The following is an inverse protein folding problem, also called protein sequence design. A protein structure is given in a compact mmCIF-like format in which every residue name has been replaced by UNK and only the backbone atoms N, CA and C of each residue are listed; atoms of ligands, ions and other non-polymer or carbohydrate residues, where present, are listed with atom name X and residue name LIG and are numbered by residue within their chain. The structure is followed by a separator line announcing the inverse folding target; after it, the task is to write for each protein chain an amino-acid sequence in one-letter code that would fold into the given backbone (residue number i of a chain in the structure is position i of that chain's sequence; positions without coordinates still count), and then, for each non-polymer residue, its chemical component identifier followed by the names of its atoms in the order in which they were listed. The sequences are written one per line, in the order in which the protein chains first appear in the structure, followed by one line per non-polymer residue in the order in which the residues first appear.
data_IF_627677505682
#
_entry.id   IF_627677505682
#
_cell.length_a   1.000
_cell.length_b   1.000
_cell.length_c   1.000
_cell.angle_alpha   90.00
_cell.angle_beta   90.00
_cell.angle_gamma   90.00
#
_symmetry.space_group_name_H-M   'P 1'
#
loop_
_entity.id
_entity.type
_entity.pdbx_description
1 polymer ?
#
# COMPACT_ATOMS: atom_id res chain seq x y z
N UNK A 1 12.39 27.29 -22.26
CA UNK A 1 12.45 27.60 -20.85
C UNK A 1 13.40 26.22 -19.67
N UNK A 2 13.67 26.84 -18.83
CA UNK A 2 14.47 25.45 -17.87
C UNK A 2 13.43 24.54 -17.34
N UNK A 3 13.04 23.46 -17.39
CA UNK A 3 12.20 22.46 -16.47
C UNK A 3 12.16 22.73 -15.69
N UNK A 4 10.76 22.86 -15.05
CA UNK A 4 10.58 22.98 -13.51
C UNK A 4 11.22 21.52 -12.66
N UNK A 5 11.58 21.60 -11.63
CA UNK A 5 11.72 20.71 -10.47
C UNK A 5 10.61 20.56 -9.49
N UNK A 6 10.06 19.46 -9.11
CA UNK A 6 8.80 18.97 -8.21
C UNK A 6 9.60 18.02 -7.46
N UNK A 7 8.99 17.94 -6.09
CA UNK A 7 9.05 16.39 -5.22
C UNK A 7 7.95 15.75 -5.43
N UNK A 8 7.60 14.53 -5.31
CA UNK A 8 6.59 13.90 -5.07
C UNK A 8 6.67 12.57 -4.45
N UNK A 9 5.63 12.55 -3.61
CA UNK A 9 6.06 11.57 -2.43
C UNK A 9 5.96 10.38 -3.12
N UNK A 10 7.10 9.45 -2.44
CA UNK A 10 6.74 7.64 -2.66
C UNK A 10 5.98 7.73 -1.77
N UNK A 11 5.34 8.13 -0.93
CA UNK A 11 4.85 7.48 0.19
C UNK A 11 4.92 7.60 1.97
N UNK A 12 4.43 7.20 3.06
CA UNK A 12 4.76 7.75 4.30
C UNK A 12 5.78 5.89 4.43
N UNK A 13 6.10 6.71 5.29
CA UNK A 13 7.99 5.29 5.93
C UNK A 13 6.54 3.62 6.11
N UNK A 14 5.78 3.52 6.73
CA UNK A 14 4.77 3.35 6.95
C UNK A 14 3.93 2.11 6.24
N UNK A 15 3.86 2.80 4.46
CA UNK A 15 2.98 2.49 3.65
C UNK A 15 3.79 3.40 2.42
N UNK A 16 4.71 2.42 2.22
CA UNK A 16 5.56 2.79 1.16
C UNK A 16 5.20 2.52 -0.37
N UNK A 17 5.24 3.47 -1.68
CA UNK A 17 4.86 2.79 -2.70
C UNK A 17 5.87 3.61 -3.49
N UNK A 18 7.08 3.88 -3.67
CA UNK A 18 7.90 4.08 -4.64
C UNK A 18 8.87 3.57 -5.65
N UNK A 19 8.40 2.28 -5.11
CA UNK A 19 8.83 0.94 -6.11
C UNK A 19 7.88 0.49 -7.45
N UNK A 20 6.41 1.22 -6.80
CA UNK A 20 5.60 1.14 -7.73
C UNK A 20 5.73 1.82 -9.03
N UNK A 21 6.67 3.37 -8.53
CA UNK A 21 6.35 4.11 -9.24
C UNK A 21 6.95 4.04 -10.75
N UNK A 22 8.48 3.23 -9.95
CA UNK A 22 9.89 2.94 -10.32
C UNK A 22 9.46 1.81 -11.77
N UNK A 23 8.88 1.33 -11.05
CA UNK A 23 8.32 -0.80 -11.91
C UNK A 23 7.25 0.12 -13.24
N UNK A 24 6.69 0.96 -12.98
CA UNK A 24 6.00 1.18 -13.75
C UNK A 24 6.02 2.95 -14.81
N UNK A 25 6.98 3.30 -14.48
CA UNK A 25 7.27 4.41 -15.33
C UNK A 25 6.59 5.66 -14.80
N UNK A 26 6.05 5.54 -14.02
CA UNK A 26 4.98 6.53 -13.19
C UNK A 26 5.07 7.42 -12.02
N UNK A 27 4.71 8.85 -12.23
CA UNK A 27 4.29 9.65 -11.10
C UNK A 27 2.89 9.34 -10.63
N UNK A 28 2.64 8.97 -9.53
CA UNK A 28 1.23 9.06 -8.92
C UNK A 28 0.93 9.99 -7.65
N UNK A 29 -0.21 10.88 -7.80
CA UNK A 29 -1.17 10.95 -6.55
C UNK A 29 -2.58 10.72 -6.28
N UNK A 30 -3.31 11.01 -5.06
CA UNK A 30 -4.68 10.87 -4.73
C UNK A 30 -4.69 12.13 -4.02
N UNK A 31 -6.06 12.25 -4.02
CA UNK A 31 -7.23 11.15 -3.79
C UNK A 31 -7.63 10.87 -4.95
N UNK A 32 -7.88 9.90 -5.90
CA UNK A 32 -8.76 9.51 -7.18
C UNK A 32 -9.74 9.15 -7.07
N UNK A 33 -10.47 8.58 -5.81
CA UNK A 33 -11.64 8.60 -5.71
C UNK A 33 -12.75 9.26 -6.56
N UNK A 34 -12.34 10.62 -6.37
CA UNK A 34 -13.72 11.58 -7.14
C UNK A 34 -13.52 11.80 -8.34
N UNK A 35 -12.61 10.56 -9.00
CA UNK A 35 -12.71 10.24 -10.20
C UNK A 35 -11.32 11.65 -11.56
N UNK A 36 -11.56 11.73 -12.55
CA UNK A 36 -10.62 12.47 -13.05
C UNK A 36 -11.06 14.04 -12.64
N UNK A 37 -9.67 15.02 -12.40
CA UNK A 37 -9.91 16.21 -12.52
C UNK A 37 -9.60 17.30 -13.77
N UNK A 38 -10.70 18.13 -13.88
CA UNK A 38 -11.08 18.96 -14.56
C UNK A 38 -11.70 20.35 -13.58
N UNK A 39 -10.96 21.61 -14.39
CA UNK A 39 -10.95 22.74 -13.91
C UNK A 39 -12.13 23.28 -13.36
N UNK A 40 -12.31 23.52 -12.33
CA UNK A 40 -13.68 23.74 -11.45
C UNK A 40 -14.30 22.57 -10.16
N UNK A 41 -13.40 21.56 -10.13
CA UNK A 41 -13.35 20.65 -9.23
C UNK A 41 -12.30 20.85 -8.23
N UNK A 42 -11.78 21.17 -7.54
CA UNK A 42 -10.70 21.72 -7.05
C UNK A 42 -10.81 21.08 -5.55
N UNK A 43 -12.08 21.22 -4.64
CA UNK A 43 -12.95 21.32 -3.73
C UNK A 43 -12.94 19.65 -3.23
N UNK A 44 -12.94 18.39 -4.72
CA UNK A 44 -13.15 17.67 -4.23
C UNK A 44 -11.92 16.65 -4.14
N UNK A 45 -10.62 17.41 -4.08
CA UNK A 45 -9.31 16.62 -4.23
C UNK A 45 -8.33 17.14 -2.48
N UNK A 46 -8.90 17.61 -1.85
CA UNK A 46 -8.25 17.37 -0.60
C UNK A 46 -7.20 19.00 -0.61
N UNK A 47 -7.25 19.72 -1.37
CA UNK A 47 -6.40 20.91 -1.77
C UNK A 47 -5.59 20.94 -3.18
N UNK A 48 -4.88 21.47 -3.31
CA UNK A 48 -4.54 22.39 -4.69
C UNK A 48 -3.37 21.54 -5.48
N UNK A 49 -3.32 19.79 -4.91
CA UNK A 49 -1.38 19.45 -5.28
C UNK A 49 -2.52 18.54 -6.32
N UNK A 50 -3.38 18.03 -6.63
CA UNK A 50 -4.08 17.32 -7.76
C UNK A 50 -4.12 18.21 -9.17
N UNK A 51 -4.75 19.84 -8.35
CA UNK A 51 -5.08 20.56 -9.59
C UNK A 51 -3.63 21.10 -10.10
N UNK A 52 -2.59 21.58 -9.52
CA UNK A 52 -1.36 21.46 -9.63
C UNK A 52 -0.66 20.31 -10.45
N UNK A 53 -0.68 19.15 -10.32
CA UNK A 53 -0.35 17.77 -11.02
C UNK A 53 -0.62 17.63 -12.55
N UNK A 54 -1.95 18.19 -12.74
CA UNK A 54 -2.59 18.01 -13.88
C UNK A 54 -2.67 19.19 -14.49
N UNK A 55 -1.99 20.81 -14.28
CA UNK A 55 -2.84 21.64 -15.08
C UNK A 55 -1.42 22.31 -14.99
N UNK A 56 -0.49 22.26 -13.86
CA UNK A 56 1.13 22.92 -14.04
C UNK A 56 2.27 22.05 -14.60
N UNK A 57 1.76 20.74 -14.07
CA UNK A 57 3.38 20.11 -14.39
C UNK A 57 3.25 19.40 -15.83
N UNK A 58 4.66 19.96 -16.47
CA UNK A 58 5.11 20.02 -18.16
C UNK A 58 5.83 18.64 -18.31
N UNK A 59 5.36 18.10 -19.53
CA UNK A 59 6.10 17.14 -20.12
C UNK A 59 7.79 17.95 -20.01
N UNK A 60 8.75 17.06 -20.06
CA UNK A 60 10.31 17.61 -19.71
C UNK A 60 10.83 18.08 -18.50
N UNK A 61 9.33 18.44 -17.81
CA UNK A 61 9.47 18.75 -15.77
C UNK A 61 10.18 17.60 -15.38
N UNK A 62 11.10 17.69 -14.20
CA UNK A 62 11.89 16.95 -13.18
C UNK A 62 10.81 16.28 -11.85
N UNK A 63 10.66 15.35 -11.82
CA UNK A 63 10.66 14.54 -10.35
C UNK A 63 11.64 14.14 -9.48
N UNK A 64 11.39 14.91 -8.42
CA UNK A 64 12.48 13.50 -6.96
C UNK A 64 11.32 13.26 -6.65
N UNK A 65 11.19 11.85 -6.60
CA UNK A 65 10.90 10.62 -5.77
C UNK A 65 11.19 10.85 -4.39
N UNK A 66 10.47 11.19 -3.63
CA UNK A 66 10.63 11.51 -1.86
C UNK A 66 10.40 10.34 -0.97
N UNK A 67 11.48 10.16 -0.27
CA UNK A 67 11.36 9.38 1.10
C UNK A 67 10.88 9.57 2.16
N UNK A 68 11.21 11.03 2.37
CA UNK A 68 11.53 12.00 3.56
C UNK A 68 11.49 13.33 3.47
N UNK A 69 11.82 13.96 4.52
CA UNK A 69 11.91 15.58 4.89
C UNK A 69 13.35 15.49 4.10
N UNK A 70 14.00 15.36 4.20
CA UNK A 70 15.43 15.10 3.30
C UNK A 70 16.25 14.35 2.77
N UNK A 71 15.22 12.95 2.07
CA UNK A 71 15.79 12.32 1.21
C UNK A 71 15.13 11.88 0.30
N UNK A 72 15.70 11.60 -0.50
CA UNK A 72 15.14 10.91 -2.30
C UNK A 72 15.64 9.64 -2.55
N UNK A 73 14.76 8.77 -3.72
CA UNK A 73 15.30 7.45 -3.95
C UNK A 73 15.76 7.41 -5.76
N UNK A 74 15.07 8.33 -6.60
CA UNK A 74 15.01 8.76 -7.72
C UNK A 74 14.84 10.00 -8.02
N UNK A 75 15.16 10.12 -9.31
CA UNK A 75 14.89 11.58 -10.10
C UNK A 75 14.04 11.26 -11.52
N UNK A 76 13.37 11.71 -11.89
CA UNK A 76 12.66 10.93 -13.03
C UNK A 76 12.55 12.34 -13.96
N UNK A 77 12.19 12.33 -15.41
CA UNK A 77 11.61 13.06 -16.01
C UNK A 77 10.17 12.79 -16.72
N UNK A 78 9.48 14.00 -16.41
CA UNK A 78 8.08 13.86 -17.17
C UNK A 78 8.07 13.61 -18.57
N UNK A 79 7.20 12.69 -19.06
CA UNK A 79 7.20 12.06 -20.23
C UNK A 79 5.82 12.01 -20.99
N UNK A 80 4.70 12.23 -20.24
CA UNK A 80 3.66 12.51 -20.74
C UNK A 80 2.39 13.46 -20.49
N UNK A 81 1.68 13.91 -20.66
CA UNK A 81 0.71 14.46 -20.52
C UNK A 81 0.33 14.25 -19.38
N UNK A 82 -1.11 14.73 -18.43
CA UNK A 82 -1.78 14.09 -17.13
C UNK A 82 -2.85 13.08 -18.31
N UNK A 83 -3.03 11.57 -17.18
CA UNK A 83 -3.32 10.68 -17.18
C UNK A 83 -4.34 10.59 -15.85
N UNK A 84 -5.46 9.86 -16.22
CA UNK A 84 -6.36 9.74 -14.85
C UNK A 84 -6.10 7.75 -15.08
N UNK A 85 -5.72 7.11 -14.74
CA UNK A 85 -5.09 5.19 -14.74
C UNK A 85 -5.78 4.14 -13.77
N UNK A 86 -6.64 3.74 -14.00
CA UNK A 86 -7.96 3.14 -13.10
C UNK A 86 -6.95 2.12 -12.34
N UNK A 87 -5.83 1.90 -12.96
CA UNK A 87 -4.71 0.51 -13.03
C UNK A 87 -4.38 0.94 -11.16
N UNK A 88 -4.04 1.64 -10.75
CA UNK A 88 -3.52 2.39 -9.74
C UNK A 88 -4.99 2.81 -8.60
N UNK A 89 -6.02 2.06 -8.85
CA UNK A 89 -7.14 2.24 -7.67
C UNK A 89 -7.05 2.03 -6.49
N UNK A 90 -5.68 1.10 -6.23
CA UNK A 90 -5.51 0.73 -4.98
C UNK A 90 -4.07 0.41 -4.64
N UNK A 91 -3.44 1.16 -4.32
CA UNK A 91 -1.92 1.09 -4.53
C UNK A 91 -1.89 1.24 -3.26
N UNK A 92 -1.61 -0.15 -2.39
CA UNK A 92 -1.61 -0.31 -1.00
C UNK A 92 -2.65 0.13 -0.37
N UNK A 93 -4.03 0.84 -0.79
CA UNK A 93 -4.89 0.62 0.15
C UNK A 93 -5.08 2.09 0.20
N UNK A 94 -4.45 3.17 -1.59
CA UNK A 94 -4.35 4.30 -1.84
C UNK A 94 -5.01 4.60 -2.87
N UNK A 95 -6.05 5.11 -3.22
CA UNK A 95 -6.47 5.83 -4.74
C UNK A 95 -5.31 6.97 -5.55
N UNK A 96 -4.73 5.84 -6.13
CA UNK A 96 -3.65 6.88 -6.83
C UNK A 96 -3.83 7.12 -8.52
N UNK A 97 -4.92 7.58 -9.03
CA UNK A 97 -4.96 7.35 -10.47
C UNK A 97 -4.81 8.58 -11.19
N UNK A 98 -4.58 9.59 -10.03
CA UNK A 98 -4.12 11.09 -11.23
C UNK A 98 -2.27 10.73 -11.31
N UNK A 99 -1.71 10.36 -12.56
CA UNK A 99 -1.19 10.15 -13.55
C UNK A 99 -0.04 10.96 -14.56
N UNK A 100 1.03 10.53 -14.60
CA UNK A 100 2.23 11.08 -15.33
C UNK A 100 3.12 10.20 -15.69
N UNK A 101 3.54 9.87 -16.87
CA UNK A 101 4.66 8.69 -17.20
C UNK A 101 6.03 9.50 -16.86
N UNK A 102 6.94 8.73 -16.34
CA UNK A 102 8.24 9.45 -15.35
C UNK A 102 8.93 8.44 -16.59
N UNK A 103 10.30 8.93 -17.58
CA UNK A 103 11.58 7.85 -17.25
C UNK A 103 12.20 8.01 -15.85
N UNK A 104 11.83 7.28 -14.77
CA UNK A 104 13.42 6.87 -13.79
C UNK A 104 14.34 6.81 -13.93
N UNK A 105 15.28 7.40 -13.29
CA UNK A 105 16.50 6.79 -12.60
C UNK A 105 16.36 6.46 -11.37
N UNK A 106 16.89 5.36 -10.99
CA UNK A 106 16.49 4.93 -9.64
C UNK A 106 18.27 5.45 -8.96
N UNK A 107 18.30 5.74 -8.12
CA UNK A 107 19.79 6.33 -7.15
C UNK A 107 20.46 4.44 -6.58
N UNK A 108 21.49 4.55 -6.59
CA UNK A 108 22.36 3.56 -5.98
C UNK A 108 22.07 2.95 -5.05
N UNK A 109 21.95 4.67 -4.17
CA UNK A 109 21.66 4.35 -2.44
C UNK A 109 20.66 5.78 -2.70
N UNK A 110 19.86 5.59 -1.91
CA UNK A 110 19.07 6.83 -1.48
C UNK A 110 19.84 8.52 -1.26
N UNK A 111 19.38 9.57 -1.35
CA UNK A 111 20.43 10.55 -1.24
C UNK A 111 19.85 11.19 -0.22
N UNK A 112 20.61 11.69 0.71
CA UNK A 112 20.12 12.65 2.04
C UNK A 112 21.03 13.74 2.00
N UNK A 113 20.32 14.92 1.70
CA UNK A 113 20.41 16.32 1.94
C UNK A 113 21.15 16.78 2.94
N UNK A 114 20.92 15.99 4.22
CA UNK A 114 21.33 15.94 5.80
C UNK A 114 20.60 16.85 6.78
N UNK A 115 19.50 17.80 5.43
CA UNK A 115 18.56 18.50 6.53
C UNK A 115 17.11 18.70 5.96
N UNK A 116 15.88 19.39 6.54
CA UNK A 116 14.86 19.38 5.67
C UNK A 116 14.72 19.87 4.53
N UNK A 117 15.34 19.91 3.77
CA UNK A 117 15.19 20.50 2.47
C UNK A 117 13.43 20.57 1.81
N UNK A 118 12.47 19.81 2.15
CA UNK A 118 11.73 19.75 1.47
C UNK A 118 10.28 20.11 2.49
N UNK A 119 10.75 20.66 3.67
CA UNK A 119 9.74 21.26 4.93
C UNK A 119 9.55 20.55 6.06
N UNK A 120 9.20 20.68 6.99
CA UNK A 120 8.30 19.65 7.92
C UNK A 120 7.19 19.04 7.63
N UNK A 121 6.28 19.18 6.83
CA UNK A 121 5.39 18.66 6.63
C UNK A 121 5.19 18.88 4.71
N UNK A 122 6.12 18.04 4.05
CA UNK A 122 5.86 18.36 2.72
C UNK A 122 4.69 17.72 2.16
N UNK A 123 4.26 18.50 1.35
CA UNK A 123 2.85 18.40 0.37
C UNK A 123 3.38 16.73 -0.65
N UNK A 124 2.32 16.01 -1.19
CA UNK A 124 2.41 14.73 -1.58
C UNK A 124 2.72 15.82 -3.12
N UNK A 125 2.95 16.38 -3.45
CA UNK A 125 3.51 17.24 -4.98
C UNK A 125 3.68 18.70 -4.35
N UNK A 126 4.88 19.41 -4.63
CA UNK A 126 5.27 20.43 -4.76
C UNK A 126 6.29 20.91 -5.46
N UNK A 127 6.17 22.34 -6.27
CA UNK A 127 7.38 22.49 -6.79
C UNK A 127 8.55 23.06 -6.14
N UNK A 128 9.39 22.73 -6.35
CA UNK A 128 11.16 22.82 -5.39
C UNK A 128 11.67 24.27 -5.91
N UNK A 129 11.81 24.94 -4.92
CA UNK A 129 12.89 26.10 -5.07
C UNK A 129 13.69 26.18 -3.96
N UNK A 130 14.18 25.17 -3.31
CA UNK A 130 15.80 25.19 -2.49
C UNK A 130 17.02 24.83 -3.80
N UNK A 131 17.82 26.13 -3.43
CA UNK A 131 18.80 26.37 -4.22
C UNK A 131 19.91 24.90 -4.39
N UNK A 132 20.22 24.09 -3.52
CA UNK A 132 20.51 22.69 -3.08
C UNK A 132 20.18 21.54 -4.00
N UNK A 133 19.06 21.91 -3.51
CA UNK A 133 18.41 20.47 -4.76
C UNK A 133 17.86 20.99 -5.80
N UNK A 134 17.65 22.00 -6.51
CA UNK A 134 17.82 22.42 -7.76
C UNK A 134 19.45 22.17 -8.27
N UNK A 135 20.70 22.46 -7.67
CA UNK A 135 22.23 22.42 -8.28
C UNK A 135 22.09 20.96 -8.10
N UNK A 136 21.94 20.08 -7.58
CA UNK A 136 22.15 18.84 -7.36
C UNK A 136 20.81 18.33 -8.37
N UNK A 137 19.83 18.61 -9.07
CA UNK A 137 19.49 18.00 -9.60
C UNK A 137 19.90 18.21 -11.13
N UNK A 138 20.50 19.60 -11.23
CA UNK A 138 20.84 20.33 -12.14
C UNK A 138 22.19 19.17 -12.95
N UNK A 139 23.23 19.20 -11.41
CA UNK A 139 24.60 18.36 -12.30
C UNK A 139 24.11 16.59 -12.40
N UNK A 140 22.72 16.13 -11.42
CA UNK A 140 22.66 14.72 -12.03
C UNK A 140 22.14 14.21 -13.21
N UNK A 141 21.32 15.55 -14.20
CA UNK A 141 20.85 15.29 -15.26
C UNK A 141 21.90 15.66 -16.15
N UNK A 142 22.83 16.33 -16.23
CA UNK A 142 23.97 16.56 -16.77
C UNK A 142 25.44 15.19 -16.63
N UNK A 143 25.40 14.61 -15.92
CA UNK A 143 26.11 13.42 -15.34
C UNK A 143 25.85 12.14 -16.23
N UNK A 144 26.64 11.71 -16.98
CA UNK A 144 26.63 10.24 -16.92
C UNK A 144 26.46 9.20 -16.13
N UNK A 145 25.22 8.49 -16.39
CA UNK A 145 24.74 7.92 -17.79
C UNK A 145 23.55 8.98 -17.87
N UNK A 146 23.27 9.51 -18.96
CA UNK A 146 21.94 10.23 -19.10
C UNK A 146 21.18 9.45 -20.27
N UNK A 147 21.86 8.22 -20.53
CA UNK A 147 20.76 7.67 -21.81
C UNK A 147 19.25 7.19 -21.27
N UNK A 148 18.98 7.06 -19.77
CA UNK A 148 17.39 6.54 -19.10
C UNK A 148 16.73 7.79 -19.69
N UNK A 149 17.19 8.95 -20.07
CA UNK A 149 16.11 10.12 -20.13
C UNK A 149 15.60 9.80 -21.06
N UNK A 150 15.85 9.36 -22.23
CA UNK A 150 15.60 9.00 -23.61
C UNK A 150 15.05 7.13 -23.56
N UNK A 151 15.36 6.43 -22.60
CA UNK A 151 14.39 5.01 -22.57
C UNK A 151 13.46 4.73 -23.00
N UNK A 152 13.33 3.84 -23.65
CA UNK A 152 11.31 3.63 -23.82
C UNK A 152 10.76 3.45 -22.06
N UNK A 153 9.74 3.96 -22.15
CA UNK A 153 8.90 3.85 -20.65
C UNK A 153 8.30 2.09 -20.54
N UNK A 154 8.67 1.59 -19.40
CA UNK A 154 8.08 0.33 -18.94
C UNK A 154 6.69 0.15 -19.46
N UNK A 155 6.15 -1.14 -19.45
CA UNK A 155 4.69 -1.20 -19.55
C UNK A 155 3.99 -0.81 -18.23
N UNK A 156 2.50 -0.77 -18.19
CA UNK A 156 1.65 -0.42 -17.54
C UNK A 156 1.11 -1.62 -17.03
N UNK A 157 0.98 -1.77 -15.69
CA UNK A 157 -0.01 -2.75 -15.47
C UNK A 157 -1.20 -2.78 -16.19
N UNK A 158 -2.28 -4.31 -16.40
CA UNK A 158 -3.12 -4.11 -17.15
C UNK A 158 -4.28 -3.57 -15.75
N UNK A 159 -5.47 -2.82 -16.22
CA UNK A 159 -6.41 -2.93 -14.53
C UNK A 159 -6.71 -4.16 -14.01
N UNK A 160 -7.13 -4.59 -13.20
CA UNK A 160 -7.65 -5.25 -12.21
C UNK A 160 -8.81 -5.18 -11.89
N UNK A 161 -9.46 -6.62 -12.54
CA UNK A 161 -11.11 -6.37 -12.66
C UNK A 161 -11.18 -6.56 -11.63
N UNK A 162 -12.59 -5.94 -11.22
CA UNK A 162 -13.48 -5.95 -9.96
C UNK A 162 -14.02 -7.79 -9.41
N UNK A 163 -14.12 -8.16 -8.50
CA UNK A 163 -14.01 -9.81 -8.14
C UNK A 163 -16.02 -9.58 -7.97
N UNK A 164 -16.25 -9.94 -9.18
CA UNK A 164 -17.78 -10.30 -8.98
C UNK A 164 -18.56 -11.44 -8.54
N UNK A 165 -18.37 -12.20 -8.17
CA UNK A 165 -18.69 -13.37 -7.52
C UNK A 165 -17.43 -13.47 -5.93
N UNK A 166 -18.59 -12.87 -4.98
CA UNK A 166 -17.76 -12.83 -3.53
C UNK A 166 -17.99 -14.36 -3.17
N UNK A 167 -17.36 -14.96 -2.15
CA UNK A 167 -17.39 -15.84 -1.74
C UNK A 167 -18.62 -16.10 -0.78
N UNK A 168 -20.23 -16.67 -0.85
CA UNK A 168 -20.62 -16.78 0.35
C UNK A 168 -20.44 -16.77 1.79
N UNK A 169 -19.35 -17.39 2.40
CA UNK A 169 -18.62 -17.27 3.34
C UNK A 169 -18.25 -16.56 3.91
N UNK A 170 -17.60 -14.85 3.07
CA UNK A 170 -17.27 -14.39 3.37
C UNK A 170 -18.01 -12.82 2.89
N UNK A 171 -18.73 -13.26 2.10
CA UNK A 171 -19.80 -12.13 1.71
C UNK A 171 -20.42 -11.21 2.65
N UNK A 172 -21.19 -11.35 3.62
CA UNK A 172 -21.69 -10.78 4.77
C UNK A 172 -20.91 -9.32 5.52
N UNK A 173 -19.60 -10.33 5.84
CA UNK A 173 -18.66 -9.45 5.86
C UNK A 173 -17.89 -8.14 5.02
N UNK A 174 -17.85 -8.84 3.75
CA UNK A 174 -17.84 -7.93 2.27
C UNK A 174 -18.58 -6.83 2.53
N UNK A 175 -20.20 -7.10 2.88
CA UNK A 175 -20.98 -6.10 2.89
C UNK A 175 -20.86 -4.82 4.40
N UNK A 176 -20.42 -5.78 5.20
CA UNK A 176 -20.05 -4.48 6.46
C UNK A 176 -19.40 -4.24 6.32
N UNK A 177 -17.88 -4.54 5.49
CA UNK A 177 -16.67 -3.73 5.68
C UNK A 177 -17.14 -2.49 4.63
N UNK A 178 -17.95 -2.09 3.85
CA UNK A 178 -18.12 -1.26 2.66
C UNK A 178 -19.28 -0.38 3.56
N UNK A 179 -20.28 -0.51 4.30
CA UNK A 179 -21.53 -0.04 4.88
C UNK A 179 -20.51 0.45 6.25
N UNK A 180 -19.58 0.02 7.03
CA UNK A 180 -18.92 0.40 8.30
C UNK A 180 -17.20 1.53 7.72
N UNK A 181 -17.41 1.22 6.93
CA UNK A 181 -15.55 1.76 7.00
C UNK A 181 -15.77 2.91 6.48
N UNK A 182 -16.64 3.94 5.47
CA UNK A 182 -17.25 5.44 5.97
C UNK A 182 -17.19 5.80 6.58
N UNK A 183 -18.23 5.05 8.19
CA UNK A 183 -18.38 5.26 9.20
C UNK A 183 -17.45 5.57 9.70
N UNK A 184 -16.48 4.91 10.06
CA UNK A 184 -15.27 4.79 11.15
C UNK A 184 -14.37 5.65 10.69
N UNK A 185 -14.48 5.96 9.56
CA UNK A 185 -13.13 7.30 9.08
C UNK A 185 -13.65 8.73 9.07
N UNK A 186 -15.01 8.55 9.08
CA UNK A 186 -15.52 9.90 9.86
C UNK A 186 -15.19 10.53 11.26
N UNK A 187 -14.43 11.32 11.32
CA UNK A 187 -13.85 11.65 12.67
C UNK A 187 -14.93 12.49 13.58
N UNK A 188 -15.29 13.21 12.69
CA UNK A 188 -16.59 14.42 13.25
C UNK A 188 -17.74 13.22 13.51
N UNK A 189 -18.12 12.11 13.22
CA UNK A 189 -19.55 11.40 13.64
C UNK A 189 -19.22 10.29 14.56
N UNK A 190 -17.99 9.37 14.24
CA UNK A 190 -17.52 8.44 15.01
C UNK A 190 -16.61 8.84 16.01
N UNK A 191 -16.16 9.93 15.78
CA UNK A 191 -14.65 10.34 16.88
C UNK A 191 -13.42 9.29 17.05
N UNK A 192 -13.05 8.54 17.57
CA UNK A 192 -12.13 8.59 17.62
C UNK A 192 -11.73 7.50 16.95
N UNK A 193 -10.37 6.80 16.23
CA UNK A 193 -10.65 5.58 15.33
C UNK A 193 -10.85 4.41 16.31
N UNK A 194 -11.79 3.16 15.18
CA UNK A 194 -11.39 2.22 16.08
C UNK A 194 -9.74 1.27 16.61
N UNK A 195 -9.85 0.73 17.34
CA UNK A 195 -8.52 -0.08 18.08
C UNK A 195 -8.12 -1.19 17.24
N UNK A 196 -7.30 -1.40 17.27
CA UNK A 196 -6.67 -2.71 16.72
C UNK A 196 -7.48 -3.88 17.37
N UNK A 197 -7.72 -3.58 18.74
CA UNK A 197 -8.46 -5.25 19.22
C UNK A 197 -9.99 -5.18 18.31
N UNK A 198 -10.43 -3.45 18.05
CA UNK A 198 -11.89 -3.40 17.36
C UNK A 198 -12.41 -4.29 16.04
N UNK A 199 -10.86 -3.63 15.28
CA UNK A 199 -10.45 -4.36 13.84
C UNK A 199 -10.47 -6.22 14.31
N UNK A 200 -9.73 -6.68 15.15
CA UNK A 200 -9.57 -8.11 15.62
C UNK A 200 -11.14 -8.56 15.69
N UNK A 201 -11.84 -7.75 16.43
CA UNK A 201 -13.10 -8.09 16.85
C UNK A 201 -14.22 -8.39 15.96
N UNK A 202 -13.88 -7.27 14.75
CA UNK A 202 -14.90 -7.21 14.18
C UNK A 202 -14.90 -7.29 12.74
N UNK A 203 -13.67 -7.48 12.33
CA UNK A 203 -13.31 -7.76 11.03
C UNK A 203 -12.05 -9.04 10.92
N UNK A 204 -11.60 -9.59 12.05
CA UNK A 204 -10.62 -10.34 11.27
C UNK A 204 -10.97 -11.53 11.92
N UNK A 205 -11.48 -11.81 13.08
CA UNK A 205 -12.04 -13.01 13.89
C UNK A 205 -13.05 -13.73 12.72
N UNK A 206 -14.25 -12.61 12.28
CA UNK A 206 -15.52 -13.50 11.57
C UNK A 206 -14.73 -13.41 10.20
N UNK A 207 -13.52 -12.90 9.75
CA UNK A 207 -12.92 -13.21 8.42
C UNK A 207 -12.70 -14.76 8.65
N UNK A 208 -11.91 -14.79 9.51
CA UNK A 208 -11.30 -16.37 9.98
C UNK A 208 -12.53 -17.27 9.87
N UNK A 209 -13.41 -17.13 11.00
CA UNK A 209 -14.85 -18.04 10.82
C UNK A 209 -15.66 -18.25 9.50
N UNK A 210 -15.28 -17.11 8.68
CA UNK A 210 -16.26 -17.48 6.70
C UNK A 210 -15.05 -18.11 6.48
N UNK A 211 -14.22 -18.11 6.47
CA UNK A 211 -12.87 -18.99 5.97
C UNK A 211 -12.72 -20.48 6.21
N UNK A 212 -13.86 -20.43 7.20
CA UNK A 212 -13.94 -22.01 8.18
C UNK A 212 -13.04 -22.06 9.22
N UNK A 213 -12.48 -21.21 9.73
CA UNK A 213 -11.37 -21.62 10.76
C UNK A 213 -12.49 -21.86 12.15
N UNK A 214 -12.64 -22.98 13.01
CA UNK A 214 -13.16 -22.71 14.36
C UNK A 214 -12.67 -22.36 15.38
N UNK A 215 -13.71 -22.03 16.68
CA UNK A 215 -13.43 -20.41 16.89
C UNK A 215 -12.17 -21.19 18.25
N UNK A 216 -12.05 -22.49 18.46
CA UNK A 216 -10.89 -22.63 19.39
C UNK A 216 -9.38 -23.05 18.61
N UNK A 217 -9.31 -22.78 17.30
CA UNK A 217 -8.33 -22.84 16.38
C UNK A 217 -7.77 -21.23 16.24
N UNK A 218 -8.70 -20.52 16.56
CA UNK A 218 -8.32 -19.25 16.17
C UNK A 218 -7.92 -18.36 18.06
N UNK A 219 -6.51 -18.00 18.16
CA UNK A 219 -6.48 -17.37 19.30
C UNK A 219 -6.15 -16.17 18.92
N UNK A 220 -6.82 -14.89 19.83
CA UNK A 220 -6.12 -13.70 20.09
C UNK A 220 -5.32 -13.52 21.40
N UNK A 221 -4.38 -12.46 20.82
CA UNK A 221 -3.36 -12.02 22.05
C UNK A 221 -2.50 -13.28 22.75
N UNK A 222 -2.30 -15.09 21.83
CA UNK A 222 -1.53 -15.73 22.85
C UNK A 222 0.05 -15.21 22.25
N UNK A 223 0.80 -16.02 23.17
CA UNK A 223 2.01 -14.64 23.33
C UNK A 223 2.00 -13.76 23.03
N UNK A 224 1.57 -13.12 22.99
CA UNK A 224 1.30 -11.50 22.38
C UNK A 224 1.57 -10.93 20.94
N UNK A 225 0.80 -12.23 19.97
CA UNK A 225 0.69 -12.16 18.57
C UNK A 225 -0.95 -11.99 18.62
N UNK A 226 -1.15 -10.92 18.15
CA UNK A 226 -2.33 -10.34 17.84
C UNK A 226 -3.31 -11.48 17.37
N UNK A 227 -3.06 -12.11 16.36
CA UNK A 227 -4.37 -13.60 16.40
C UNK A 227 -2.95 -14.52 15.38
N UNK A 228 -3.58 -15.34 16.61
CA UNK A 228 -2.44 -16.40 16.04
C UNK A 228 -3.84 -17.88 15.74
N UNK A 229 -3.48 -18.26 14.14
CA UNK A 229 -4.57 -19.92 13.77
C UNK A 229 -3.53 -20.76 13.94
N UNK A 230 -4.41 -22.08 14.13
CA UNK A 230 -3.27 -23.11 14.81
C UNK A 230 -4.47 -24.07 13.77
N UNK A 231 -3.71 -25.17 12.97
CA UNK A 231 -4.41 -26.48 12.38
C UNK A 231 -5.31 -27.11 13.41
N UNK A 232 -4.65 -27.17 14.23
CA UNK A 232 -5.13 -28.74 15.46
C UNK A 232 -4.99 -27.80 16.97
N UNK A 233 -5.41 -28.68 17.95
CA UNK A 233 -5.37 -28.56 18.87
C UNK A 233 -4.57 -29.36 19.44
N UNK A 234 -3.77 -28.95 20.63
CA UNK A 234 -3.47 -27.93 21.06
C UNK A 234 -3.02 -26.47 21.13
N UNK A 235 -3.07 -25.93 21.03
CA UNK A 235 -2.52 -24.16 20.79
C UNK A 235 -1.01 -24.41 20.66
N UNK A 236 0.29 -24.78 20.30
CA UNK A 236 1.41 -24.92 20.16
C UNK A 236 2.11 -24.49 19.52
N UNK A 237 3.33 -23.97 18.68
CA UNK A 237 4.31 -23.26 18.09
C UNK A 237 4.20 -24.16 16.60
N UNK A 238 4.24 -26.07 16.90
CA UNK A 238 3.76 -26.84 15.58
C UNK A 238 2.60 -26.91 14.99
N UNK A 239 1.39 -25.89 15.97
CA UNK A 239 0.17 -26.21 15.60
C UNK A 239 -0.01 -25.11 14.86
N UNK A 240 1.09 -24.00 15.25
CA UNK A 240 0.38 -22.74 14.70
C UNK A 240 0.91 -22.56 12.99
N UNK A 241 -0.35 -22.12 12.61
CA UNK A 241 -0.56 -21.72 10.85
C UNK A 241 -0.30 -20.47 10.05
N UNK A 242 -1.06 -19.65 10.87
CA UNK A 242 -0.86 -18.48 10.28
C UNK A 242 -0.69 -17.30 11.61
N UNK A 243 0.31 -16.25 11.77
CA UNK A 243 0.22 -15.48 12.39
C UNK A 243 -0.15 -14.47 11.73
N UNK A 244 -1.17 -13.51 12.22
CA UNK A 244 -1.49 -11.82 12.15
C UNK A 244 -1.09 -11.01 13.00
N UNK A 245 -0.38 -9.76 12.19
CA UNK A 245 -0.45 -8.93 13.01
C UNK A 245 -1.56 -7.47 12.15
N UNK A 246 -2.19 -6.77 13.45
CA UNK A 246 -3.48 -6.54 13.10
C UNK A 246 -2.97 -4.87 13.49
N UNK A 247 -3.08 -3.63 12.73
CA UNK A 247 -3.09 -2.18 13.12
C UNK A 247 -4.50 -1.48 12.89
N UNK A 248 -4.02 -0.42 13.44
CA UNK A 248 -5.74 0.35 13.64
C UNK A 248 -5.94 0.47 11.88
N UNK A 249 -7.38 0.72 11.74
CA UNK A 249 -7.97 1.13 10.12
C UNK A 249 -7.01 2.36 9.85
N UNK A 250 -6.74 2.50 8.17
CA UNK A 250 -6.30 3.32 7.75
C UNK A 250 -4.78 3.51 8.57
N UNK A 251 -4.23 3.38 9.00
CA UNK A 251 -2.64 2.69 9.28
C UNK A 251 -2.03 1.58 8.28
N UNK A 252 -0.68 2.26 8.16
CA UNK A 252 0.08 1.47 6.75
C UNK A 252 0.28 0.33 7.71
N UNK A 253 0.04 -0.90 6.76
CA UNK A 253 0.01 -1.94 7.37
C UNK A 253 1.27 -2.95 6.94
N UNK A 254 2.52 -2.31 6.17
CA UNK A 254 3.59 -2.65 5.69
C UNK A 254 4.78 -2.05 6.78
N UNK A 255 4.75 -1.44 7.60
CA UNK A 255 5.65 -1.32 9.04
C UNK A 255 5.42 -2.32 10.05
N UNK A 256 3.95 -3.14 9.49
CA UNK A 256 3.97 -4.45 10.60
C UNK A 256 4.44 -5.46 10.73
N UNK A 257 5.09 -5.68 9.08
CA UNK A 257 5.62 -7.13 8.84
C UNK A 257 7.22 -7.97 9.42
N UNK A 258 7.67 -5.75 10.02
CA UNK A 258 9.37 -6.54 11.20
C UNK A 258 8.66 -6.96 12.63
N UNK A 259 7.54 -6.44 12.62
CA UNK A 259 6.93 -7.51 14.22
C UNK A 259 6.51 -8.52 13.78
N UNK A 260 5.65 -8.84 13.07
CA UNK A 260 5.47 -10.16 12.58
C UNK A 260 5.94 -11.35 12.37
N UNK A 261 7.50 -10.79 11.58
CA UNK A 261 8.39 -11.69 11.58
C UNK A 261 9.05 -12.01 12.59
N UNK A 262 9.19 -11.08 13.86
CA UNK A 262 9.44 -11.32 14.67
C UNK A 262 8.86 -12.06 15.77
N UNK A 263 7.53 -12.53 15.73
CA UNK A 263 6.77 -13.45 16.21
C UNK A 263 7.34 -15.04 15.47
N UNK A 264 7.20 -15.12 14.25
CA UNK A 264 7.41 -16.42 13.99
C UNK A 264 9.11 -16.66 14.14
N UNK A 265 10.11 -16.04 14.47
CA UNK A 265 11.18 -15.98 14.70
C UNK A 265 11.20 -16.70 16.20
N UNK A 266 10.43 -16.26 17.00
CA UNK A 266 10.26 -16.25 18.17
C UNK A 266 9.19 -17.91 18.65
N UNK A 267 8.51 -18.21 17.65
CA UNK A 267 7.96 -19.59 17.74
C UNK A 267 8.89 -20.65 17.34
N UNK A 268 9.94 -20.11 16.21
CA UNK A 268 10.95 -20.87 16.44
C UNK A 268 10.66 -22.11 14.75
N UNK A 269 9.45 -22.12 14.52
CA UNK A 269 8.70 -22.50 13.64
C UNK A 269 8.53 -21.49 12.44
N UNK A 270 8.60 -22.41 11.48
CA UNK A 270 8.50 -21.67 9.93
C UNK A 270 6.66 -21.56 10.13
N UNK A 271 6.35 -20.09 10.02
CA UNK A 271 4.98 -19.85 9.89
C UNK A 271 4.75 -18.49 8.97
N UNK A 272 3.46 -18.71 8.03
CA UNK A 272 2.94 -17.98 7.01
C UNK A 272 2.76 -16.65 7.75
N UNK A 273 2.81 -15.30 7.43
CA UNK A 273 2.62 -13.90 8.29
C UNK A 273 1.39 -13.08 7.21
N UNK A 274 0.11 -13.06 8.30
CA UNK A 274 -0.89 -11.76 7.33
C UNK A 274 -0.32 -10.51 8.55
N UNK A 275 -0.14 -8.96 7.26
CA UNK A 275 -0.46 -8.02 8.25
C UNK A 275 -1.77 -7.28 7.82
N UNK A 276 -2.89 -6.66 8.49
CA UNK A 276 -4.33 -6.13 8.22
C UNK A 276 -4.24 -4.89 9.09
N UNK A 277 -5.21 -4.12 8.39
CA UNK A 277 -6.15 -3.26 9.49
C UNK A 277 -7.52 -3.65 9.76
N UNK A 278 -7.61 -5.08 9.20
CA UNK A 278 -8.84 -5.73 9.56
C UNK A 278 -9.86 -5.42 8.02
N UNK A 279 -9.64 -4.40 7.23
CA UNK A 279 -10.09 -4.69 6.02
C UNK A 279 -9.00 -4.46 4.59
N UNK A 280 -7.86 -4.35 4.62
CA UNK A 280 -6.63 -4.82 3.71
C UNK A 280 -5.86 -5.71 4.23
N UNK A 281 -5.86 -6.93 3.16
CA UNK A 281 -5.03 -8.25 4.46
C UNK A 281 -4.00 -8.10 2.94
N UNK A 282 -2.69 -8.41 4.01
CA UNK A 282 -1.48 -8.74 2.97
C UNK A 282 -0.76 -9.98 3.51
N UNK A 283 -0.53 -10.98 2.65
CA UNK A 283 0.04 -12.35 2.93
C UNK A 283 1.55 -12.64 2.12
N UNK A 284 2.32 -12.63 3.38
CA UNK A 284 3.76 -13.01 3.59
C UNK A 284 4.29 -14.17 4.08
N UNK A 285 5.08 -14.85 2.62
CA UNK A 285 5.28 -16.31 2.83
C UNK A 285 7.18 -16.26 3.53
N UNK A 286 6.76 -17.33 4.76
CA UNK A 286 8.28 -17.98 5.67
C UNK A 286 8.83 -18.31 4.60
N UNK A 287 8.36 -19.10 3.10
CA UNK A 287 9.69 -19.53 2.61
C UNK A 287 10.14 -18.92 1.32
N UNK A 288 9.49 -17.95 1.29
CA UNK A 288 10.04 -17.16 0.01
C UNK A 288 10.43 -15.61 0.58
N UNK A 289 11.46 -15.91 1.79
CA UNK A 289 12.05 -14.34 2.52
C UNK A 289 10.56 -13.42 2.93
N UNK A 290 9.79 -13.81 3.21
CA UNK A 290 8.48 -13.59 3.34
C UNK A 290 8.36 -11.95 2.47
N UNK A 291 8.30 -12.51 1.36
CA UNK A 291 7.94 -11.78 0.15
C UNK A 291 6.23 -11.33 -0.13
N UNK A 292 5.44 -10.70 -0.24
CA UNK A 292 3.91 -10.71 -0.52
C UNK A 292 3.60 -11.13 -1.81
N UNK A 293 2.66 -12.31 -1.23
CA UNK A 293 2.16 -13.24 -2.00
C UNK A 293 1.04 -13.52 -2.22
N UNK A 294 0.07 -12.59 -1.82
CA UNK A 294 -1.52 -12.97 -1.82
C UNK A 294 -1.78 -10.79 -1.03
N UNK A 295 -3.25 -10.20 -1.57
CA UNK A 295 -3.42 -9.03 -1.17
C UNK A 295 -4.99 -9.34 -1.42
N UNK A 296 -6.04 -9.05 -0.94
CA UNK A 296 -7.30 -8.42 -0.91
C UNK A 296 -7.39 -6.94 0.04
N UNK A 297 -8.71 -6.50 -0.55
CA UNK A 297 -8.94 -5.05 0.11
C UNK A 297 -10.19 -5.29 0.18
N UNK A 298 -11.35 -5.34 1.52
CA UNK A 298 -12.23 -5.68 1.38
C UNK A 298 -13.43 -4.81 0.95
N UNK A 299 -12.97 -3.47 0.92
CA UNK A 299 -13.90 -2.38 0.76
C UNK A 299 -13.79 -2.10 -0.93
N UNK A 300 -12.78 -2.95 -1.39
CA UNK A 300 -12.54 -2.79 -2.95
C UNK A 300 -12.46 -4.24 -3.55
N UNK A 301 -12.93 -5.43 -3.12
CA UNK A 301 -12.20 -6.87 -4.17
C UNK A 301 -12.05 -6.57 -5.01
N UNK A 302 -10.84 -6.93 -5.85
CA UNK A 302 -10.19 -6.98 -6.75
C UNK A 302 -10.20 -8.96 -6.87
N UNK A 303 -10.15 -9.29 -8.56
CA UNK A 303 -10.32 -10.87 -8.80
C UNK A 303 -9.26 -11.61 -7.53
N UNK A 304 -7.99 -11.04 -7.56
CA UNK A 304 -6.77 -11.54 -7.09
C UNK A 304 -7.00 -11.71 -5.39
N UNK A 305 -7.60 -10.94 -5.18
CA UNK A 305 -8.57 -11.55 -3.83
C UNK A 305 -8.63 -12.71 -3.42
N UNK A 306 -9.61 -13.34 -4.73
CA UNK A 306 -9.30 -14.82 -4.58
C UNK A 306 -8.27 -15.96 -3.97
N UNK A 307 -7.07 -15.32 -4.68
CA UNK A 307 -5.97 -15.85 -4.23
C UNK A 307 -5.97 -15.90 -2.85
N UNK A 308 -5.69 -14.81 -2.15
CA UNK A 308 -5.84 -14.31 -0.30
C UNK A 308 -6.78 -15.55 0.05
N UNK A 309 -8.17 -15.33 -0.18
CA UNK A 309 -9.18 -15.84 0.57
C UNK A 309 -8.63 -17.73 0.51
N UNK A 310 -8.74 -18.01 -0.77
CA UNK A 310 -8.02 -19.27 -0.70
C UNK A 310 -6.66 -19.89 0.03
N UNK A 311 -5.75 -19.40 -0.04
CA UNK A 311 -4.79 -19.47 0.96
C UNK A 311 -5.09 -19.50 2.52
N UNK A 312 -5.81 -18.82 2.95
CA UNK A 312 -6.57 -18.30 4.21
C UNK A 312 -7.40 -19.10 4.54
N UNK A 313 -7.99 -20.24 3.63
CA UNK A 313 -9.07 -21.32 3.94
C UNK A 313 -8.58 -22.55 4.82
N UNK A 314 -9.44 -22.74 5.87
CA UNK A 314 -8.99 -23.88 6.50
C UNK A 314 -9.01 -25.11 5.33
N UNK A 315 -7.85 -25.65 4.67
CA UNK A 315 -7.73 -26.77 4.38
C UNK A 315 -8.11 -27.87 4.90
N UNK A 316 -9.35 -29.09 4.46
CA UNK A 316 -9.41 -30.10 5.31
C UNK A 316 -8.32 -31.21 4.72
N UNK A 317 -7.68 -32.22 5.60
CA UNK A 317 -6.70 -33.01 5.51
C UNK A 317 -7.66 -34.20 4.43
N UNK A 318 -7.07 -34.89 3.49
CA UNK A 318 -7.37 -35.47 2.65
C UNK A 318 -8.10 -37.23 3.20
N UNK A 319 -8.07 -37.16 4.76
CA UNK A 319 -8.43 -38.31 5.78
C UNK A 319 -9.52 -37.93 5.94
N UNK A 320 -10.41 -36.80 6.19
CA UNK A 320 -11.26 -36.31 6.23
C UNK A 320 -11.60 -36.39 8.16
N UNK A 321 -10.45 -36.41 8.91
CA UNK A 321 -10.18 -36.03 10.24
C UNK A 321 -9.80 -34.44 10.45
N UNK A 322 -10.93 -33.86 11.25
CA UNK A 322 -11.23 -32.51 12.00
C UNK A 322 -9.51 -32.65 12.33
N UNK A 323 -8.56 -31.76 11.93
CA UNK A 323 -7.56 -31.24 12.15
C UNK A 323 -8.06 -29.97 12.88
#
# INVERSE_FOLDING_TARGET
MKPAVWQISGGPMSRPYADVFLKHGVGLIGPGDAGPWEPGRDREFEGDFVRRFAAEVQVGDVFLLRTGISTICAVGIVASEYQYLNQFDDVNGWDLQHARRVRWQRLPASHDFGKPVFGANPPRLSRVQNEEVLDYVHRFLNSPPTQWQKDPLPGLPPEEPSLKDVDPAVRDLVASARDLVPLMEDQERFGEPPSEDEMIVHFVVPFLRGLGWPQECIAVKWRHIDVAVFRALPRTPENCHLVIEVKRLGAGVEGALEQAMGYVKELGVPCDVVVTDGIRYRMYSCQNDFKSIAYANLVRLKSSATGLFKRMKKQEDRNGTLV
#
